data_IF_617608362301
#
_entry.id   IF_617608362301
#
_cell.length_a   1.000
_cell.length_b   1.000
_cell.length_c   1.000
_cell.angle_alpha   90.00
_cell.angle_beta   90.00
_cell.angle_gamma   90.00
#
_symmetry.space_group_name_H-M   'P 1'
#
loop_
_entity.id
_entity.type
_entity.pdbx_description
1 polymer ?
#
# COMPACT_ATOMS: atom_id res chain seq x y z
N UNK A 1 21.84 13.20 -1.48
CA UNK A 1 20.23 12.79 -1.47
C UNK A 1 20.28 13.10 -2.81
N UNK A 2 18.92 11.05 -2.93
CA UNK A 2 18.58 11.10 -4.42
C UNK A 2 16.86 10.84 -3.79
N UNK A 3 16.23 10.52 -4.81
CA UNK A 3 15.13 10.46 -4.98
C UNK A 3 14.35 9.32 -3.87
N UNK A 4 15.46 8.35 -3.46
CA UNK A 4 14.75 7.02 -2.12
C UNK A 4 14.72 8.11 -0.70
N UNK A 5 15.61 8.94 -0.83
CA UNK A 5 15.56 9.80 0.24
C UNK A 5 14.26 10.84 0.27
N UNK A 6 14.29 11.62 -0.95
CA UNK A 6 12.85 12.34 -0.50
C UNK A 6 11.07 11.74 -0.41
N UNK A 7 11.21 10.39 -1.45
CA UNK A 7 10.60 9.47 -1.51
C UNK A 7 9.75 8.84 0.20
N UNK A 8 11.39 8.37 1.31
CA UNK A 8 11.21 7.90 2.27
C UNK A 8 10.31 9.20 3.12
N UNK A 9 10.84 10.73 2.99
CA UNK A 9 10.56 11.57 3.78
C UNK A 9 8.89 11.94 3.33
N UNK A 10 8.50 11.43 2.29
CA UNK A 10 7.00 12.23 1.23
C UNK A 10 6.55 10.89 2.66
N UNK A 11 6.51 9.74 2.49
CA UNK A 11 5.83 8.44 2.98
C UNK A 11 5.72 8.53 4.84
N UNK A 12 6.54 9.19 5.40
CA UNK A 12 6.89 8.99 7.04
C UNK A 12 5.79 10.45 7.36
N UNK A 13 5.97 11.63 6.20
CA UNK A 13 4.81 12.56 6.19
C UNK A 13 3.09 11.99 6.46
N UNK A 14 3.32 11.22 5.16
CA UNK A 14 1.92 10.72 4.75
C UNK A 14 1.23 10.35 6.35
N UNK A 15 2.21 9.06 6.36
CA UNK A 15 1.60 7.90 7.70
C UNK A 15 1.43 8.93 8.55
N UNK A 16 2.09 9.88 9.05
CA UNK A 16 1.78 10.73 10.57
C UNK A 16 0.20 11.93 9.74
N UNK A 17 -0.04 11.64 9.09
CA UNK A 17 -1.41 12.76 8.42
C UNK A 17 -2.21 12.02 8.02
N UNK A 18 -2.56 11.04 7.69
CA UNK A 18 -3.35 9.96 7.11
C UNK A 18 -3.51 8.86 7.86
N UNK A 19 -2.38 8.39 8.49
CA UNK A 19 -2.54 7.25 9.59
C UNK A 19 -2.59 7.53 11.36
N UNK A 20 -2.90 8.68 11.08
CA UNK A 20 -2.76 9.16 12.74
C UNK A 20 -3.18 8.38 13.84
N UNK A 21 -4.05 7.79 13.09
CA UNK A 21 -5.06 6.92 14.27
C UNK A 21 -4.60 6.02 15.03
N UNK A 22 -3.96 6.12 16.58
CA UNK A 22 -3.29 5.20 17.36
C UNK A 22 -4.09 4.12 17.30
N UNK A 23 -5.32 3.91 17.76
CA UNK A 23 -6.03 2.50 17.76
C UNK A 23 -7.09 2.67 16.51
N UNK A 24 -6.64 1.67 16.15
CA UNK A 24 -7.33 0.82 15.02
C UNK A 24 -7.64 -0.46 14.40
N UNK A 25 -8.82 -1.28 14.48
CA UNK A 25 -8.77 -2.48 14.51
C UNK A 25 -8.64 -2.45 12.99
N UNK A 26 -7.87 -3.63 13.17
CA UNK A 26 -7.71 -4.41 11.86
C UNK A 26 -6.03 -3.90 10.88
N UNK A 27 -5.41 -4.97 10.28
CA UNK A 27 -4.15 -4.95 9.45
C UNK A 27 -4.08 -4.44 8.47
N UNK A 28 -5.09 -3.82 7.79
CA UNK A 28 -5.31 -2.64 6.55
C UNK A 28 -4.28 -1.90 6.11
N UNK A 29 -3.92 -1.18 7.54
CA UNK A 29 -2.71 0.09 7.59
C UNK A 29 -1.18 -0.22 7.43
N UNK A 30 -1.49 -1.20 8.79
CA UNK A 30 0.45 -2.21 9.35
C UNK A 30 0.28 -2.55 7.16
N UNK A 31 -0.27 -3.26 6.97
CA UNK A 31 0.04 -3.56 5.47
C UNK A 31 0.49 -2.98 4.66
N UNK A 32 -0.29 -1.69 4.46
CA UNK A 32 -0.10 -0.39 3.73
C UNK A 32 1.08 0.44 4.08
N UNK A 33 1.56 0.63 5.24
CA UNK A 33 2.88 0.95 5.57
C UNK A 33 3.93 -0.13 4.99
N UNK A 34 4.31 -1.54 5.29
CA UNK A 34 5.14 -2.41 4.69
C UNK A 34 5.04 -2.31 3.16
N UNK A 35 4.06 -2.12 2.04
CA UNK A 35 3.83 -2.18 1.01
C UNK A 35 4.68 -0.64 1.00
N UNK A 36 4.74 0.48 1.22
CA UNK A 36 5.66 1.65 1.11
C UNK A 36 7.12 1.38 1.13
N UNK A 37 7.30 0.73 1.72
CA UNK A 37 8.37 0.24 2.55
C UNK A 37 9.49 -0.52 1.49
N UNK A 38 8.51 -1.74 0.82
CA UNK A 38 8.59 -3.35 -0.33
C UNK A 38 8.81 -2.29 -1.25
N UNK A 39 7.91 -1.07 -2.14
CA UNK A 39 8.48 -0.31 -3.14
C UNK A 39 9.49 0.10 -2.98
N UNK A 40 10.46 0.50 -2.08
CA UNK A 40 11.45 1.44 -1.46
C UNK A 40 11.95 0.50 -1.66
N UNK A 41 12.29 -1.12 -1.32
CA UNK A 41 13.28 -1.79 -1.50
C UNK A 41 13.28 -2.14 -2.82
N UNK A 42 12.58 -2.26 -3.32
CA UNK A 42 12.31 -2.57 -5.15
C UNK A 42 13.67 -1.46 -5.87
N UNK A 43 12.67 -0.17 -5.67
CA UNK A 43 12.83 0.98 -5.99
C UNK A 43 15.00 1.01 -5.89
N UNK A 44 15.39 0.38 -5.08
CA UNK A 44 17.13 0.33 -4.31
C UNK A 44 17.43 -0.80 -5.22
N UNK A 45 17.43 -2.05 -5.46
CA UNK A 45 17.44 -3.14 -6.58
C UNK A 45 17.91 -2.50 -8.16
N UNK A 46 17.05 -1.14 -8.31
CA UNK A 46 16.93 -1.38 -9.96
C UNK A 46 18.62 -0.39 -9.86
N UNK A 47 19.40 0.18 -8.94
CA UNK A 47 20.31 0.51 -9.09
C UNK A 47 21.80 -0.51 -9.28
N UNK A 48 21.03 -1.98 -8.88
CA UNK A 48 21.77 -2.99 -8.61
C UNK A 48 23.34 -2.97 -8.52
N UNK A 49 23.74 -2.18 -6.90
CA UNK A 49 24.70 -1.97 -6.16
C UNK A 49 25.52 -3.49 -6.35
N UNK A 50 26.43 -3.70 -5.10
CA UNK A 50 27.07 -4.85 -4.45
C UNK A 50 26.04 -5.43 -3.54
N UNK A 51 25.17 -5.14 -3.01
CA UNK A 51 24.32 -5.37 -1.92
C UNK A 51 23.09 -5.99 -2.37
N UNK A 52 22.49 -6.74 -3.99
CA UNK A 52 21.22 -6.84 -4.40
C UNK A 52 20.92 -8.09 -3.12
N UNK A 53 21.79 -8.85 -2.51
CA UNK A 53 21.16 -10.02 -1.83
C UNK A 53 20.30 -9.44 -0.75
N UNK A 54 20.46 -8.34 0.48
CA UNK A 54 20.15 -7.64 1.52
C UNK A 54 18.73 -7.63 0.83
N UNK A 55 18.96 -7.09 -0.23
CA UNK A 55 18.07 -6.35 -0.95
C UNK A 55 16.61 -7.21 -1.19
N UNK A 56 17.53 -8.69 -1.91
CA UNK A 56 16.46 -9.61 -2.35
C UNK A 56 15.55 -9.75 -0.55
N UNK A 57 16.72 -10.18 0.18
CA UNK A 57 16.11 -10.98 1.64
C UNK A 57 14.68 -10.18 1.98
N UNK A 58 15.30 -8.31 2.39
CA UNK A 58 14.38 -7.37 2.73
C UNK A 58 12.92 -7.98 2.18
N UNK A 59 13.02 -7.87 0.35
CA UNK A 59 11.58 -7.97 -0.40
C UNK A 59 11.01 -9.22 -0.02
N UNK A 60 12.07 -10.46 -0.04
CA UNK A 60 10.79 -11.34 0.52
C UNK A 60 10.44 -11.95 1.87
N UNK A 61 10.92 -11.17 2.82
CA UNK A 61 10.68 -10.89 3.95
C UNK A 61 9.49 -10.17 4.20
N UNK A 62 9.29 -8.54 3.75
CA UNK A 62 8.52 -7.97 3.73
C UNK A 62 7.13 -8.77 2.94
N UNK A 63 7.00 -9.39 1.76
CA UNK A 63 6.09 -9.69 1.08
C UNK A 63 5.47 -10.76 1.96
N UNK A 64 6.31 -11.74 2.55
CA UNK A 64 5.34 -13.01 3.55
C UNK A 64 5.01 -11.85 4.32
N UNK A 65 5.11 -11.01 5.42
CA UNK A 65 4.58 -10.51 6.51
C UNK A 65 3.27 -9.99 5.53
N UNK A 66 3.64 -9.44 4.90
CA UNK A 66 2.22 -8.59 4.03
C UNK A 66 1.01 -9.32 3.70
N UNK A 67 1.42 -10.36 3.46
CA UNK A 67 0.45 -11.45 2.81
C UNK A 67 -0.25 -12.21 3.95
N UNK A 68 0.64 -12.29 5.32
CA UNK A 68 0.56 -12.95 6.61
C UNK A 68 -0.73 -11.72 7.18
N UNK A 69 -0.49 -10.63 6.78
CA UNK A 69 -1.51 -9.66 7.52
C UNK A 69 -2.78 -9.66 6.97
N UNK A 70 -2.96 -10.04 5.37
CA UNK A 70 -4.09 -10.13 4.73
C UNK A 70 -3.33 -10.54 3.32
N UNK A 71 -4.48 -11.82 3.65
CA UNK A 71 -4.06 -12.70 2.15
C UNK A 71 -4.86 -11.64 0.80
N UNK A 72 -5.38 -10.76 0.88
CA UNK A 72 -5.68 -10.10 -0.14
C UNK A 72 -4.20 -9.74 -1.22
N UNK A 73 -3.12 -9.20 -0.30
CA UNK A 73 -2.14 -9.00 -0.61
C UNK A 73 -1.04 -9.61 -1.63
N UNK A 74 -1.61 -10.82 -1.52
CA UNK A 74 -1.26 -11.91 -2.48
C UNK A 74 -1.17 -11.06 -3.78
N UNK A 75 -1.60 -10.28 -4.39
CA UNK A 75 -1.66 -9.70 -5.14
C UNK A 75 0.01 -8.87 -5.72
N UNK A 76 0.72 -8.69 -4.26
CA UNK A 76 1.68 -7.59 -4.53
C UNK A 76 2.38 -8.77 -4.82
N UNK A 77 2.76 -9.92 -5.18
CA UNK A 77 3.58 -10.87 -5.73
C UNK A 77 3.62 -10.19 -7.33
N UNK A 78 3.32 -9.64 -7.90
CA UNK A 78 3.67 -9.27 -9.20
C UNK A 78 4.72 -8.22 -8.94
N UNK A 79 5.50 -8.05 -7.90
CA UNK A 79 6.54 -7.19 -7.68
C UNK A 79 7.20 -7.90 -7.86
N UNK A 80 7.84 -9.21 -7.76
CA UNK A 80 9.10 -10.10 -8.27
C UNK A 80 9.13 -9.73 -9.32
N UNK A 81 8.23 -9.53 -10.36
CA UNK A 81 8.70 -9.62 -12.10
C UNK A 81 9.74 -8.71 -12.64
N UNK A 82 9.45 -7.65 -12.00
CA UNK A 82 10.36 -6.14 -12.20
C UNK A 82 11.84 -6.34 -11.56
N UNK A 83 11.82 -7.24 -10.43
CA UNK A 83 13.33 -7.86 -9.86
C UNK A 83 13.82 -8.91 -11.26
N UNK A 84 13.03 -10.21 -11.28
CA UNK A 84 13.19 -10.89 -12.60
C UNK A 84 13.68 -10.21 -13.19
N UNK A 85 13.33 -9.60 -14.50
CA UNK A 85 13.54 -8.50 -15.13
C UNK A 85 14.72 -8.14 -15.37
N UNK A 86 15.20 -7.67 -14.04
CA UNK A 86 16.33 -6.91 -13.91
C UNK A 86 17.72 -8.00 -14.21
N UNK A 87 17.31 -8.45 -13.41
CA UNK A 87 18.21 -10.06 -12.71
C UNK A 87 18.30 -11.02 -14.52
N UNK A 88 17.55 -10.56 -15.34
CA UNK A 88 17.24 -11.16 -16.41
C UNK A 88 18.61 -10.38 -17.96
N UNK A 89 17.93 -9.04 -17.41
CA UNK A 89 18.79 -8.09 -18.56
C UNK A 89 20.19 -8.31 -18.31
N UNK A 90 20.76 -8.18 -16.74
CA UNK A 90 21.96 -8.26 -16.69
C UNK A 90 22.56 -9.63 -16.54
N UNK A 91 21.98 -10.40 -17.47
CA UNK A 91 22.08 -11.94 -17.48
C UNK A 91 22.74 -12.87 -16.43
N UNK A 92 22.20 -12.76 -15.37
CA UNK A 92 22.41 -13.17 -13.89
C UNK A 92 21.08 -13.89 -13.02
N UNK A 93 20.25 -14.58 -14.12
CA UNK A 93 19.04 -15.24 -13.90
C UNK A 93 19.78 -16.47 -13.02
N UNK A 94 20.69 -16.96 -13.38
CA UNK A 94 21.11 -18.53 -12.93
C UNK A 94 21.83 -17.98 -11.23
N UNK A 95 22.13 -17.27 -11.72
CA UNK A 95 23.07 -16.76 -9.98
C UNK A 95 21.84 -16.34 -9.08
N UNK A 96 20.55 -15.56 -9.48
CA UNK A 96 19.63 -15.39 -8.93
C UNK A 96 19.15 -16.87 -8.02
N UNK A 97 18.32 -17.86 -9.09
CA UNK A 97 18.01 -18.91 -9.10
C UNK A 97 19.04 -19.76 -7.75
N UNK A 98 20.04 -19.69 -8.50
CA UNK A 98 20.92 -20.66 -7.14
C UNK A 98 20.91 -19.92 -5.80
N UNK A 99 21.12 -18.58 -5.78
CA UNK A 99 20.90 -17.77 -4.52
C UNK A 99 19.81 -18.08 -3.80
N UNK A 100 18.45 -18.13 -4.32
CA UNK A 100 17.12 -18.53 -3.78
C UNK A 100 17.34 -19.70 -3.11
N UNK A 101 17.85 -20.75 -3.76
CA UNK A 101 17.74 -22.57 -3.40
C UNK A 101 18.21 -22.39 -2.13
N UNK A 102 19.08 -21.70 -1.87
CA UNK A 102 20.22 -21.78 -0.94
C UNK A 102 20.08 -20.76 0.39
N UNK A 103 18.87 -20.05 -0.18
CA UNK A 103 18.49 -18.79 1.11
C UNK A 103 17.54 -19.32 2.02
N UNK A 104 18.07 -18.81 3.57
CA UNK A 104 17.02 -18.91 4.58
C UNK A 104 15.67 -18.34 4.35
N UNK A 105 15.96 -16.98 4.18
CA UNK A 105 14.77 -16.27 3.59
C UNK A 105 14.00 -16.51 2.62
N UNK A 106 13.84 -17.01 1.68
CA UNK A 106 13.17 -17.62 0.72
C UNK A 106 12.80 -18.59 1.32
N UNK A 107 12.76 -19.60 1.97
CA UNK A 107 12.21 -21.26 2.83
C UNK A 107 11.57 -19.93 3.94
N UNK A 108 11.40 -19.03 4.66
CA UNK A 108 10.75 -18.07 5.39
C UNK A 108 9.57 -18.00 4.90
N UNK A 109 9.80 -16.97 3.61
CA UNK A 109 8.80 -16.58 2.49
C UNK A 109 7.72 -17.48 2.06
N UNK A 110 8.40 -19.07 1.76
CA UNK A 110 7.78 -20.35 1.53
C UNK A 110 6.82 -20.63 2.99
N UNK A 111 7.53 -20.81 3.68
CA UNK A 111 7.13 -20.87 5.11
C UNK A 111 5.44 -19.72 5.82
N UNK A 112 5.73 -18.64 5.37
CA UNK A 112 4.88 -17.73 5.81
C UNK A 112 3.49 -17.63 4.23
N UNK A 113 3.65 -18.19 3.50
CA UNK A 113 2.93 -18.28 2.77
C UNK A 113 2.23 -19.66 2.80
N UNK A 114 2.61 -20.74 3.37
CA UNK A 114 2.36 -22.07 3.84
C UNK A 114 0.92 -22.14 4.77
N UNK A 115 1.67 -21.51 6.03
CA UNK A 115 1.21 -20.90 6.99
C UNK A 115 -0.33 -20.03 6.72
N UNK A 116 -0.46 -18.82 5.73
CA UNK A 116 -1.70 -18.45 5.22
C UNK A 116 -2.21 -19.34 4.62
N UNK A 117 -2.37 -20.14 3.75
CA UNK A 117 -2.60 -20.77 3.25
C UNK A 117 -3.30 -22.25 4.06
N UNK A 118 -2.65 -22.46 5.23
CA UNK A 118 -2.92 -23.93 6.08
C UNK A 118 -3.84 -23.20 7.16
N UNK A 119 -4.19 -21.49 7.29
CA UNK A 119 -4.49 -21.04 8.27
C UNK A 119 -6.24 -20.83 7.30
N UNK A 120 -6.29 -20.54 6.24
CA UNK A 120 -7.22 -20.25 5.52
C UNK A 120 -8.11 -21.95 4.76
N UNK A 121 -7.40 -22.48 5.09
CA UNK A 121 -8.10 -23.81 4.78
C UNK A 121 -8.04 -24.62 6.05
N UNK A 122 -7.57 -24.67 6.96
CA UNK A 122 -8.40 -25.16 8.46
C UNK A 122 -9.39 -24.56 8.92
N UNK A 123 -9.57 -23.09 8.37
CA UNK A 123 -10.93 -22.25 9.00
C UNK A 123 -12.38 -22.61 7.42
N UNK A 124 -11.50 -22.40 6.33
CA UNK A 124 -12.95 -22.01 5.61
C UNK A 124 -12.92 -23.42 4.61
N UNK A 125 -12.17 -25.02 4.33
CA UNK A 125 -12.20 -25.36 3.57
C UNK A 125 -11.38 -24.65 1.98
N UNK A 126 -10.63 -23.70 1.96
CA UNK A 126 -10.44 -22.89 0.91
C UNK A 126 -8.49 -22.74 1.21
N UNK A 127 -8.18 -23.15 -0.09
CA UNK A 127 -6.34 -22.42 0.13
C UNK A 127 -6.30 -20.71 -0.20
N UNK A 128 -7.31 -20.35 -0.87
CA UNK A 128 -7.39 -19.07 -0.77
C UNK A 128 -8.65 -18.14 -0.65
N UNK A 129 -9.23 -17.87 0.60
CA UNK A 129 -10.55 -17.34 0.90
C UNK A 129 -10.68 -15.91 0.61
N UNK A 130 -11.93 -15.22 -0.12
CA UNK A 130 -13.38 -16.17 -0.42
C UNK A 130 -13.32 -16.25 -1.87
N UNK A 131 -11.84 -17.23 -2.50
CA UNK A 131 -11.82 -17.55 -3.95
C UNK A 131 -12.36 -18.71 -4.23
N UNK A 132 -13.55 -19.11 -4.57
CA UNK A 132 -14.70 -20.11 -4.73
C UNK A 132 -13.81 -21.54 -5.63
N UNK A 133 -12.89 -20.90 -6.51
CA UNK A 133 -12.11 -22.33 -7.32
C UNK A 133 -11.10 -22.99 -6.24
N UNK A 134 -11.07 -22.45 -5.03
CA UNK A 134 -9.36 -22.67 -4.05
C UNK A 134 -10.68 -23.43 -3.07
N UNK A 135 -11.97 -23.51 -3.16
CA UNK A 135 -12.17 -24.01 -2.08
C UNK A 135 -13.01 -25.78 -2.31
N UNK A 136 -12.67 -26.63 -1.34
CA UNK A 136 -13.18 -28.28 -1.24
C UNK A 136 -14.60 -28.22 -0.63
N UNK A 137 -15.51 -28.77 -1.16
CA UNK A 137 -16.79 -29.15 -0.64
C UNK A 137 -16.83 -30.49 0.03
N UNK A 138 -15.58 -31.36 -0.29
CA UNK A 138 -15.79 -32.44 0.75
C UNK A 138 -15.30 -33.20 1.85
N UNK A 139 -15.04 -31.65 2.57
CA UNK A 139 -15.00 -31.87 3.70
C UNK A 139 -16.38 -31.01 4.80
N UNK A 140 -16.69 -31.85 5.87
CA UNK A 140 -17.54 -32.14 6.83
C UNK A 140 -17.88 -29.95 7.49
N UNK A 141 -16.17 -29.92 7.62
CA UNK A 141 -16.07 -28.56 8.59
C UNK A 141 -16.08 -27.24 7.14
N UNK A 142 -15.86 -27.85 5.71
CA UNK A 142 -16.19 -27.05 4.72
C UNK A 142 -16.89 -25.71 4.88
N UNK A 143 -16.45 -24.45 4.55
CA UNK A 143 -17.66 -23.75 3.94
C UNK A 143 -18.31 -23.88 2.70
N UNK A 144 -17.55 -24.27 1.93
CA UNK A 144 -17.73 -24.75 0.49
C UNK A 144 -17.73 -23.88 -0.44
N UNK A 145 -17.60 -23.75 -2.00
CA UNK A 145 -17.54 -23.01 -2.88
C UNK A 145 -18.36 -21.84 -2.98
N UNK A 146 -19.82 -22.13 -2.78
CA UNK A 146 -21.14 -21.25 -3.05
C UNK A 146 -20.82 -20.43 -1.50
N UNK A 147 -20.73 -20.25 -0.24
CA UNK A 147 -20.51 -19.89 0.09
C UNK A 147 -19.35 -18.35 0.45
N UNK A 148 -18.21 -19.29 -0.22
CA UNK A 148 -16.64 -17.99 -0.54
C UNK A 148 -17.21 -17.30 -1.73
N UNK A 149 -17.94 -17.66 -2.75
CA UNK A 149 -18.27 -17.05 -3.72
C UNK A 149 -19.19 -16.00 -3.38
N UNK A 150 -20.20 -16.49 -2.32
CA UNK A 150 -21.47 -15.28 -1.89
C UNK A 150 -20.95 -14.28 -0.87
N UNK A 151 -19.34 -14.53 -0.14
CA UNK A 151 -18.81 -13.41 0.31
C UNK A 151 -17.95 -12.38 -0.51
N UNK A 152 -17.43 -13.10 -1.49
CA UNK A 152 -16.43 -12.39 -2.57
C UNK A 152 -17.55 -10.97 -3.38
N UNK A 153 -18.74 -11.64 -3.43
CA UNK A 153 -20.01 -10.81 -3.65
C UNK A 153 -20.19 -9.81 -3.12
N UNK A 154 -20.20 -10.32 -1.69
CA UNK A 154 -20.53 -9.47 -1.06
C UNK A 154 -19.30 -8.16 -0.13
N UNK A 155 -17.99 -8.69 -0.50
CA UNK A 155 -16.66 -7.71 -0.57
C UNK A 155 -16.75 -6.97 -1.84
N UNK A 156 -16.69 -7.12 -2.70
CA UNK A 156 -17.58 -6.60 -4.34
C UNK A 156 -18.18 -5.65 -3.97
N UNK A 157 -19.45 -5.90 -3.78
CA UNK A 157 -20.83 -4.55 -3.70
C UNK A 157 -20.58 -3.85 -2.29
N UNK A 158 -19.84 -4.26 -1.49
CA UNK A 158 -19.39 -3.37 -0.29
C UNK A 158 -18.50 -1.72 -0.74
N UNK A 159 -17.53 -2.40 -1.16
CA UNK A 159 -16.35 -1.59 -1.63
C UNK A 159 -16.96 -0.61 -2.87
N UNK A 160 -17.91 -1.26 -3.93
CA UNK A 160 -18.43 -0.46 -5.02
C UNK A 160 -19.35 0.08 -4.47
N UNK A 161 -20.34 -0.09 -3.26
CA UNK A 161 -21.34 0.60 -3.12
C UNK A 161 -21.31 1.53 -2.07
N UNK A 162 -20.03 2.04 -2.21
CA UNK A 162 -19.40 2.95 -1.20
C UNK A 162 -19.35 2.64 -0.18
N UNK A 163 -19.53 1.87 0.65
CA UNK A 163 -19.76 1.54 2.06
C UNK A 163 -21.07 1.90 2.71
N UNK A 164 -22.05 1.94 1.42
CA UNK A 164 -23.19 2.25 2.13
C UNK A 164 -23.70 0.72 2.33
N UNK A 165 -25.23 0.55 3.35
CA UNK A 165 -25.60 -0.50 3.61
C UNK A 165 -26.05 -1.54 2.15
N UNK A 166 -25.19 -2.62 2.19
CA UNK A 166 -25.85 -3.49 1.05
C UNK A 166 -27.67 -3.32 0.75
N UNK A 167 -28.48 -3.03 1.80
CA UNK A 167 -29.68 -3.22 1.94
C UNK A 167 -30.31 -2.39 0.49
N UNK A 168 -29.42 -1.24 0.22
CA UNK A 168 -29.77 -0.23 -0.37
C UNK A 168 -29.86 -0.57 -1.77
N UNK A 169 -29.01 -1.74 -2.31
CA UNK A 169 -28.65 -2.01 -3.67
C UNK A 169 -29.81 -2.33 -4.05
N UNK A 170 -31.19 -2.24 -4.89
CA UNK A 170 -32.16 -3.14 -5.41
C UNK A 170 -31.85 -4.07 -6.18
N UNK A 171 -31.01 -4.05 -7.08
CA UNK A 171 -30.20 -4.77 -7.99
C UNK A 171 -28.76 -5.56 -7.84
N UNK A 172 -27.95 -6.09 -7.13
CA UNK A 172 -26.62 -6.12 -6.70
C UNK A 172 -26.31 -6.46 -8.14
N UNK A 173 -27.20 -7.47 -8.97
CA UNK A 173 -26.58 -8.12 -10.17
C UNK A 173 -26.21 -7.24 -11.27
N UNK A 174 -27.27 -6.47 -11.19
CA UNK A 174 -26.86 -5.62 -12.52
C UNK A 174 -26.42 -4.45 -12.40
N UNK A 175 -26.45 -3.98 -10.46
CA UNK A 175 -25.44 -3.14 -10.22
C UNK A 175 -23.93 -3.38 -10.42
N UNK A 176 -23.15 -4.46 -9.78
CA UNK A 176 -22.18 -5.10 -10.21
C UNK A 176 -21.47 -5.05 -11.83
N UNK A 177 -22.45 -5.36 -12.59
CA UNK A 177 -22.51 -5.35 -14.14
C UNK A 177 -21.38 -4.29 -14.92
N UNK A 178 -20.38 -4.03 -15.35
CA UNK A 178 -19.70 -3.64 -15.98
C UNK A 178 -19.60 -1.85 -15.15
N UNK A 179 -19.70 -0.76 -15.31
CA UNK A 179 -19.50 0.53 -15.05
C UNK A 179 -20.54 1.02 -14.26
N UNK A 180 -21.66 0.08 -13.99
CA UNK A 180 -23.24 0.78 -13.73
C UNK A 180 -22.96 1.20 -11.63
N UNK A 181 -21.76 0.81 -10.94
CA UNK A 181 -21.90 1.13 -9.83
C UNK A 181 -20.84 2.50 -9.46
N UNK A 182 -20.64 2.72 -10.46
CA UNK A 182 -19.50 4.12 -10.99
C UNK A 182 -20.05 5.54 -10.46
N UNK A 183 -21.29 5.73 -11.16
CA UNK A 183 -22.11 6.52 -10.75
C UNK A 183 -22.40 6.68 -8.99
N UNK A 184 -22.66 5.78 -8.49
CA UNK A 184 -22.98 5.88 -7.30
C UNK A 184 -21.80 5.93 -5.99
N UNK A 185 -20.41 5.29 -6.22
CA UNK A 185 -19.65 4.99 -5.86
C UNK A 185 -18.92 6.74 -5.83
N UNK A 186 -19.06 7.47 -7.04
CA UNK A 186 -18.61 8.67 -7.09
C UNK A 186 -19.30 9.72 -6.30
N UNK A 187 -20.60 9.47 -5.95
CA UNK A 187 -21.64 10.45 -5.25
C UNK A 187 -21.13 9.88 -3.90
N UNK A 188 -20.97 9.13 -3.68
CA UNK A 188 -21.18 8.21 -2.00
C UNK A 188 -20.04 8.18 -1.45
N UNK A 189 -19.07 7.60 -2.29
CA UNK A 189 -17.36 7.13 -1.87
C UNK A 189 -16.41 8.69 -2.10
N UNK A 190 -16.55 8.57 -3.53
CA UNK A 190 -15.16 9.53 -3.94
C UNK A 190 -15.45 10.91 -3.13
N UNK A 191 -16.45 11.90 -3.34
CA UNK A 191 -16.66 12.99 -2.83
C UNK A 191 -16.62 13.22 -1.12
N UNK A 192 -17.24 12.08 -0.32
CA UNK A 192 -16.97 12.08 0.97
C UNK A 192 -15.17 11.41 1.22
N UNK A 193 -14.91 10.43 0.68
CA UNK A 193 -13.63 9.87 1.03
C UNK A 193 -12.04 10.53 0.35
N UNK A 194 -12.80 10.13 -0.91
CA UNK A 194 -11.54 9.79 -2.04
C UNK A 194 -10.96 11.31 -2.52
N UNK A 195 -12.16 12.64 -2.42
CA UNK A 195 -11.73 13.91 -2.70
C UNK A 195 -10.62 14.74 -1.13
N UNK A 196 -11.25 14.39 0.19
CA UNK A 196 -10.72 14.74 0.92
C UNK A 196 -8.72 14.31 1.18
N UNK A 197 -9.08 12.78 0.46
CA UNK A 197 -7.73 12.14 0.58
C UNK A 197 -6.84 12.65 -0.34
N UNK A 198 -7.29 12.72 -1.72
CA UNK A 198 -6.73 13.84 -2.84
C UNK A 198 -6.30 15.37 -2.75
N UNK A 199 -7.17 15.95 -2.16
CA UNK A 199 -7.08 17.15 -1.47
C UNK A 199 -5.61 17.51 -0.62
N UNK A 200 -6.06 16.10 0.39
CA UNK A 200 -4.95 16.69 1.58
C UNK A 200 -3.31 16.21 0.65
N UNK A 201 -3.37 15.40 0.00
CA UNK A 201 -2.43 15.03 -1.00
C UNK A 201 -1.50 15.94 -1.69
N UNK A 202 -2.71 16.65 -2.12
CA UNK A 202 -2.39 18.02 -2.96
C UNK A 202 -1.52 19.19 -2.23
N UNK A 203 -2.21 19.27 -0.68
CA UNK A 203 -1.54 20.02 0.03
C UNK A 203 -0.20 19.35 0.58
N UNK A 204 0.15 17.99 0.85
CA UNK A 204 1.39 17.66 1.22
C UNK A 204 2.40 18.24 -0.16
N UNK A 205 1.52 17.48 -0.96
CA UNK A 205 2.85 17.92 -2.44
C UNK A 205 2.89 19.09 -2.67
N UNK A 206 2.29 20.21 -2.39
CA UNK A 206 2.75 21.58 -2.64
C UNK A 206 3.43 22.37 -1.77
N UNK A 207 3.23 21.82 -0.21
CA UNK A 207 4.42 21.94 0.85
C UNK A 207 5.69 21.87 0.83
N UNK A 208 6.12 20.38 0.37
CA UNK A 208 7.27 19.99 0.10
C UNK A 208 7.69 20.30 -1.22
N UNK A 209 6.68 20.85 -2.38
CA UNK A 209 7.47 21.32 -3.48
C UNK A 209 7.62 22.77 -3.06
N UNK A 210 7.08 23.65 -2.06
CA UNK A 210 7.76 25.11 -1.69
C UNK A 210 8.87 25.32 -1.00
N UNK A 211 9.02 23.86 -0.02
CA UNK A 211 10.25 23.71 0.80
C UNK A 211 11.18 23.58 0.26
N UNK A 212 11.00 22.15 -1.04
CA UNK A 212 12.55 21.93 -1.72
C UNK A 212 12.83 22.74 -3.16
N UNK A 213 12.01 23.27 -3.77
CA UNK A 213 12.25 23.80 -4.86
C UNK A 213 13.20 24.90 -4.67
N UNK A 214 13.91 24.75 -5.95
CA UNK A 214 15.51 25.38 -6.14
C UNK A 214 15.45 25.81 -7.63
N UNK A 215 15.07 27.12 -8.00
CA UNK A 215 15.62 27.80 -9.34
C UNK A 215 16.64 27.37 -10.01
N UNK A 216 17.97 26.80 -9.31
CA UNK A 216 18.90 26.35 -10.06
C UNK A 216 19.07 24.75 -10.24
N UNK A 217 18.90 24.54 -11.39
CA UNK A 217 18.25 23.50 -12.35
C UNK A 217 19.59 23.15 -12.35
N UNK A 218 20.33 21.86 -11.48
CA UNK A 218 21.47 21.39 -11.95
C UNK A 218 21.42 20.19 -13.21
N UNK A 219 22.16 20.17 -14.21
CA UNK A 219 21.92 19.39 -15.02
C UNK A 219 22.55 17.58 -14.75
N UNK A 220 21.67 17.30 -14.02
CA UNK A 220 22.38 15.98 -13.43
C UNK A 220 22.37 14.80 -14.52
N UNK A 221 23.57 14.46 -14.50
CA UNK A 221 23.28 13.07 -15.42
C UNK A 221 22.62 11.53 -14.57
N UNK A 222 21.42 11.85 -14.58
CA UNK A 222 20.87 10.63 -14.28
C UNK A 222 20.90 9.62 -15.19
N UNK A 223 22.08 8.56 -13.80
CA UNK A 223 22.69 7.21 -14.76
C UNK A 223 21.33 6.42 -14.60
N UNK A 224 20.50 6.73 -14.29
CA UNK A 224 19.31 5.77 -13.64
C UNK A 224 19.04 5.27 -15.20
N UNK A 225 18.48 4.11 -15.14
CA UNK A 225 17.85 3.25 -16.28
C UNK A 225 16.71 3.87 -16.21
N UNK A 226 15.91 5.00 -17.14
CA UNK A 226 14.68 5.74 -16.92
C UNK A 226 13.30 3.57 -17.41
N UNK A 227 14.43 3.00 -18.50
CA UNK A 227 13.27 1.81 -18.53
C UNK A 227 12.72 1.14 -17.27
N UNK A 228 13.81 0.98 -16.02
CA UNK A 228 13.56 0.15 -14.82
C UNK A 228 12.88 0.90 -13.78
N UNK A 229 12.64 2.31 -14.07
CA UNK A 229 11.68 2.57 -13.08
C UNK A 229 9.98 2.59 -13.70
N UNK A 230 10.28 2.98 -14.83
CA UNK A 230 8.70 2.46 -15.55
C UNK A 230 7.79 1.12 -15.53
N UNK A 231 9.25 0.43 -15.80
CA UNK A 231 8.31 -1.42 -15.37
C UNK A 231 8.00 -1.28 -14.04
N UNK A 232 8.58 -0.56 -12.79
CA UNK A 232 7.98 -0.70 -11.78
C UNK A 232 6.66 0.11 -11.29
N UNK A 233 6.35 1.65 -12.22
CA UNK A 233 5.93 2.24 -12.48
C UNK A 233 4.82 1.03 -12.90
N UNK A 234 4.54 0.59 -13.82
CA UNK A 234 3.88 -0.25 -14.65
C UNK A 234 3.01 -0.94 -13.60
N UNK A 235 4.01 -1.74 -12.78
CA UNK A 235 3.27 -2.62 -11.80
C UNK A 235 2.40 -1.95 -10.68
N UNK A 236 3.18 -0.83 -10.60
CA UNK A 236 1.60 -0.14 -9.68
C UNK A 236 0.26 0.77 -10.08
N UNK A 237 0.43 1.13 -11.75
CA UNK A 237 -0.52 1.18 -12.86
C UNK A 237 -1.48 -0.14 -12.63
N UNK A 238 -0.93 -1.31 -13.06
CA UNK A 238 -1.67 -2.71 -12.97
C UNK A 238 -2.61 -2.63 -12.17
N UNK A 239 -1.81 -2.76 -10.27
CA UNK A 239 -1.88 -3.35 -8.87
C UNK A 239 -3.22 -1.94 -8.90
N UNK A 240 -3.41 -0.35 -9.09
CA UNK A 240 -3.89 0.24 -8.96
C UNK A 240 -5.44 0.13 -10.32
N UNK A 241 -5.22 -0.20 -11.28
CA UNK A 241 -6.25 -0.57 -12.01
C UNK A 241 -7.20 -1.61 -11.25
N UNK A 242 -6.27 -2.93 -11.04
CA UNK A 242 -6.68 -3.94 -10.24
C UNK A 242 -7.63 -3.68 -9.28
N UNK A 243 -7.47 -2.59 -8.53
CA UNK A 243 -7.95 -2.02 -7.35
C UNK A 243 -9.15 -1.59 -6.89
N UNK A 244 -9.28 -0.53 -8.55
CA UNK A 244 -10.45 0.21 -9.00
C UNK A 244 -11.32 -0.55 -9.42
N UNK A 245 -11.11 -1.18 -10.34
CA UNK A 245 -11.81 -2.53 -11.16
C UNK A 245 -12.75 -3.59 -9.75
N UNK A 246 -11.76 -3.69 -8.71
CA UNK A 246 -12.94 -4.92 -7.90
C UNK A 246 -12.85 -4.46 -6.73
N UNK A 247 -12.26 -3.69 -5.78
CA UNK A 247 -12.40 -3.28 -4.92
C UNK A 247 -11.92 -1.82 -4.53
N UNK A 248 -12.62 -0.66 -4.90
CA UNK A 248 -12.14 0.48 -5.15
C UNK A 248 -13.00 1.39 -3.57
N UNK A 249 -12.11 1.00 -2.97
CA UNK A 249 -11.81 1.30 -1.34
C UNK A 249 -10.75 1.96 -0.94
N UNK A 250 -10.24 2.60 -0.33
CA UNK A 250 -8.65 3.08 -0.04
C UNK A 250 -8.41 2.22 0.84
N UNK A 251 -8.97 1.95 1.86
CA UNK A 251 -8.94 0.70 2.84
C UNK A 251 -7.92 -0.58 2.27
N UNK A 252 -8.79 -0.57 0.85
CA UNK A 252 -7.66 -2.04 0.72
C UNK A 252 -6.59 -1.95 -0.45
N UNK A 253 -5.95 -1.12 -0.10
CA UNK A 253 -4.59 -0.42 -0.80
C UNK A 253 -4.79 0.21 -1.37
N UNK A 254 -5.78 1.01 -1.37
CA UNK A 254 -5.94 2.30 -2.28
C UNK A 254 -5.14 4.04 -1.98
N UNK A 255 -5.45 4.11 -0.39
CA UNK A 255 -4.26 5.23 0.07
C UNK A 255 -2.60 5.19 -0.25
N UNK A 256 -2.12 3.79 -0.65
CA UNK A 256 -0.63 3.68 -0.84
C UNK A 256 -0.65 3.51 -2.43
N UNK A 257 -1.89 2.72 -3.12
CA UNK A 257 -1.71 2.82 -4.49
C UNK A 257 -1.47 3.97 -4.97
N UNK A 258 -2.82 4.67 -4.75
CA UNK A 258 -2.22 6.76 -4.95
C UNK A 258 -1.15 7.41 -4.65
N UNK A 259 -0.72 6.71 -3.35
CA UNK A 259 0.32 7.62 -3.02
C UNK A 259 2.13 7.57 -3.79
N UNK A 260 2.23 6.35 -4.27
CA UNK A 260 2.66 5.49 -4.97
C UNK A 260 2.84 5.87 -6.55
N UNK A 261 1.87 6.29 -6.96
CA UNK A 261 1.39 6.67 -8.73
C UNK A 261 1.74 8.31 -8.59
N UNK A 262 1.76 9.15 -7.15
CA UNK A 262 2.06 10.35 -7.15
C UNK A 262 3.76 10.91 -6.83
N UNK A 263 3.77 9.93 -5.64
CA UNK A 263 5.03 9.93 -5.14
C UNK A 263 6.15 9.85 -5.48
N UNK A 264 6.39 8.79 -6.55
CA UNK A 264 7.49 8.23 -7.33
C UNK A 264 7.69 9.26 -8.28
N UNK A 265 7.16 9.78 -9.08
CA UNK A 265 7.62 10.84 -9.85
C UNK A 265 8.09 12.14 -9.39
N UNK A 266 6.97 12.52 -7.97
CA UNK A 266 7.00 13.85 -7.64
C UNK A 266 9.10 13.91 -7.25
N UNK A 267 9.06 12.18 -6.30
CA UNK A 267 10.55 12.37 -5.80
C UNK A 267 11.70 12.49 -7.20
N UNK A 268 11.48 11.74 -7.95
CA UNK A 268 12.29 11.70 -8.96
C UNK A 268 11.86 13.53 -9.56
N UNK A 269 11.18 14.34 -9.49
CA UNK A 269 11.06 16.13 -9.62
C UNK A 269 12.21 16.78 -8.77
N UNK A 270 11.88 16.24 -7.50
CA UNK A 270 12.77 16.89 -6.07
C UNK A 270 14.03 16.35 -6.16
N UNK A 271 14.43 15.56 -6.66
CA UNK A 271 15.78 15.10 -7.26
C UNK A 271 16.80 16.07 -7.73
N UNK A 272 16.02 16.49 -9.00
CA UNK A 272 16.68 17.30 -9.85
C UNK A 272 16.99 19.05 -9.15
N UNK A 273 16.71 19.25 -7.98
CA UNK A 273 16.44 20.20 -7.20
C UNK A 273 17.81 20.42 -5.98
N UNK A 274 18.63 20.56 -6.99
CA UNK A 274 20.05 20.59 -5.45
C UNK A 274 20.13 21.77 -4.96
N UNK A 275 19.64 21.31 -3.31
CA UNK A 275 19.76 22.26 -1.93
C UNK A 275 21.04 22.09 -1.30
N UNK A 276 21.98 23.21 -0.75
CA UNK A 276 22.78 22.72 0.37
C UNK A 276 22.48 21.66 1.20
N UNK A 277 23.15 21.07 1.90
CA UNK A 277 22.85 20.21 2.78
C UNK A 277 21.93 20.77 4.18
N UNK A 278 22.33 21.87 4.58
CA UNK A 278 22.14 22.74 5.38
C UNK A 278 20.52 23.18 5.67
N UNK A 279 20.75 23.92 3.71
CA UNK A 279 19.13 23.93 4.03
C UNK A 279 18.42 22.69 3.56
N UNK A 280 18.92 21.55 2.71
CA UNK A 280 17.79 20.61 3.21
C UNK A 280 17.29 20.07 4.63
N UNK A 281 18.31 19.83 5.51
CA UNK A 281 18.56 19.79 7.51
C UNK A 281 17.45 20.53 7.98
N UNK A 282 17.01 22.05 7.28
CA UNK A 282 16.16 22.90 8.38
C UNK A 282 14.50 22.84 7.46
N UNK A 283 14.76 22.46 6.42
CA UNK A 283 13.71 22.57 5.50
C UNK A 283 12.30 21.07 6.46
N UNK A 284 13.67 20.11 5.98
CA UNK A 284 13.60 18.58 6.57
C UNK A 284 12.74 19.23 8.39
N UNK A 285 13.52 19.60 9.20
CA UNK A 285 12.55 19.89 10.14
C UNK A 285 11.40 20.39 10.37
N UNK A 286 11.67 21.64 9.72
CA UNK A 286 10.41 22.52 9.42
C UNK A 286 8.95 21.04 8.36
N UNK A 287 9.26 20.52 7.69
CA UNK A 287 8.19 19.41 7.64
C UNK A 287 7.96 18.17 9.03
N UNK A 288 9.18 18.18 9.20
CA UNK A 288 8.30 17.24 10.27
C UNK A 288 7.60 17.79 11.25
N UNK A 289 8.07 19.15 11.38
CA UNK A 289 7.41 19.86 13.03
C UNK A 289 5.89 20.09 12.23
N UNK A 290 5.77 20.16 10.98
CA UNK A 290 4.42 20.35 10.62
C UNK A 290 3.53 19.13 10.89
N UNK A 291 4.40 17.51 10.55
CA UNK A 291 3.60 16.38 10.44
C UNK A 291 3.47 16.40 11.62
N UNK A 292 3.80 16.67 12.72
CA UNK A 292 4.12 16.37 14.34
C UNK A 292 2.94 17.45 14.70
N UNK A 293 2.52 18.29 14.57
CA UNK A 293 1.31 19.02 14.72
C UNK A 293 0.39 18.72 14.48
N UNK A 294 -0.04 18.44 13.00
CA UNK A 294 -1.11 17.83 12.23
C UNK A 294 -1.76 15.94 13.20
N UNK A 295 -0.45 15.35 13.42
CA UNK A 295 -0.72 14.28 13.97
C UNK A 295 -1.19 14.93 15.60
N UNK A 296 -0.53 15.38 16.21
CA UNK A 296 -1.12 16.02 17.59
C UNK A 296 -2.48 16.56 17.59
N UNK A 297 -2.58 17.16 16.40
CA UNK A 297 -4.21 18.05 16.84
C UNK A 297 -5.25 16.81 16.35
N UNK A 298 -5.03 16.05 15.12
CA UNK A 298 -5.67 15.30 14.75
C UNK A 298 -6.26 14.34 15.85
N UNK A 299 -5.06 13.67 16.54
CA UNK A 299 -5.62 13.11 17.93
C UNK A 299 -6.25 13.81 19.05
N UNK A 300 -6.03 14.93 19.24
CA UNK A 300 -6.12 15.52 20.30
C UNK A 300 -8.03 16.04 20.23
N UNK A 301 -8.19 15.95 18.63
CA UNK A 301 -9.64 16.58 18.24
C UNK A 301 -10.71 15.27 18.60
N UNK A 302 -9.87 14.13 17.92
CA UNK A 302 -10.61 12.71 18.26
C UNK A 302 -11.01 12.75 19.46
N UNK A 303 -9.77 12.75 20.29
CA UNK A 303 -10.10 12.37 21.93
C UNK A 303 -11.07 13.17 22.31
N UNK A 304 -11.15 14.73 21.87
CA UNK A 304 -12.06 15.41 22.90
C UNK A 304 -13.66 15.12 22.48
N UNK A 305 -13.72 15.04 20.62
CA UNK A 305 -15.19 13.81 20.06
C UNK A 305 -16.12 12.38 20.53
N UNK A 306 -13.97 12.12 20.96
CA UNK A 306 -15.30 10.35 22.08
C UNK A 306 -15.38 10.70 23.03
N UNK A 307 -14.62 11.84 24.22
CA UNK A 307 -15.56 12.39 25.11
C UNK A 307 -16.90 13.37 25.31
N UNK A 308 -17.11 13.68 24.34
CA UNK A 308 -17.94 14.75 23.89
C UNK A 308 -19.67 13.32 23.50
N UNK A 309 -19.31 12.95 22.88
CA UNK A 309 -20.04 11.55 22.14
C UNK A 309 -20.45 10.30 22.92
N UNK A 310 -19.39 9.92 23.71
CA UNK A 310 -19.24 8.72 24.75
C UNK A 310 -19.59 9.02 26.12
N UNK A 311 -19.10 10.24 26.33
CA UNK A 311 -18.63 10.46 27.91
C UNK A 311 -17.69 9.75 28.42
N UNK A 312 -17.04 9.75 27.17
CA UNK A 312 -14.97 8.78 27.58
C UNK A 312 -14.12 9.48 28.58
N UNK A 313 -14.25 8.86 29.65
CA UNK A 313 -12.66 9.23 30.31
C UNK A 313 -11.18 8.87 30.67
N UNK A 314 -10.56 9.13 29.55
CA UNK A 314 -9.51 8.91 29.43
C UNK A 314 -8.53 8.43 30.31
N UNK A 315 -8.66 9.05 31.56
CA UNK A 315 -7.70 8.55 32.52
C UNK A 315 -8.25 7.35 33.30
N UNK A 316 -10.03 7.24 33.25
CA UNK A 316 -10.28 6.46 34.63
C UNK A 316 -10.74 4.82 33.56
N UNK A 317 -10.80 5.37 31.94
CA UNK A 317 -10.95 4.23 31.07
C UNK A 317 -9.85 3.88 30.05
N UNK A 318 -9.05 4.11 30.19
CA UNK A 318 -7.55 3.96 29.58
C UNK A 318 -6.93 2.65 28.96
N UNK A 319 -7.96 1.85 29.93
CA UNK A 319 -7.52 0.33 29.40
C UNK A 319 -8.68 -0.45 28.17
N UNK A 320 -10.00 0.43 27.94
CA UNK A 320 -10.69 -0.19 27.43
C UNK A 320 -10.48 -0.06 25.40
#
# INVERSE_FOLDING_TARGET
FNYHFYLSVLFLIFFNIFFYRIQEHGTDRSAQILISILFLQILTLINFDNDYKTQINNTLVLLGIIISLKAFYILYLIVILPMIWIFYKKKKLKTLFVYLLWNKYFYMFLLLLMLVVAVYFFNTGCLVYPLSVSCFNNFEWSLGAEHAMKMNNHYNLWSKAGHTPISKVLEPEIYLQNFNWVPNWINLYFFNKVSDFLLGLLVLVMITFALFNNKKNIKLNLNYSKKNIFLIYSVVIILFFEWFLNHPSLRYGGYILVCLLLFIPFSIFLERNQLSVDKIKLRLKILISIAIIVFVSRNLVRINNEIEQYNYKPISNSFY
#
